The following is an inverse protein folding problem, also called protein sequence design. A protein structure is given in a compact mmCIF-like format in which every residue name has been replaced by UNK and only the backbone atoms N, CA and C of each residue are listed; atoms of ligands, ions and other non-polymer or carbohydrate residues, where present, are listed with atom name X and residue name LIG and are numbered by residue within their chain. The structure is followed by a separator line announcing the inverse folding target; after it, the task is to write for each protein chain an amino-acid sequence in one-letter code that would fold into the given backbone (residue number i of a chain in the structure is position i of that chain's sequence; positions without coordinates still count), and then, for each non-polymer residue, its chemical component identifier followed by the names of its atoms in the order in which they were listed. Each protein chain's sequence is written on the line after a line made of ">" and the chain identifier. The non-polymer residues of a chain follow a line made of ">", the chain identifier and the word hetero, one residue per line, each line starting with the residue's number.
data_IF_128772852256
#
_entry.id   IF_128772852256
#
_cell.length_a   1.000
_cell.length_b   1.000
_cell.length_c   1.000
_cell.angle_alpha   90.00
_cell.angle_beta   90.00
_cell.angle_gamma   90.00
#
_symmetry.space_group_name_H-M   'P 1'
#
loop_
_entity.id
_entity.type
_entity.pdbx_description
1 polymer ?
#
# COMPACT_ATOMS: atom_id res chain seq x y z
N UNK A 1 5.83 24.11 -13.18
CA UNK A 1 5.43 22.54 -13.10
C UNK A 1 4.87 22.01 -11.43
N UNK A 2 5.45 22.77 -10.67
CA UNK A 2 5.51 22.43 -9.41
C UNK A 2 4.37 22.50 -8.73
N UNK A 3 3.72 23.35 -8.74
CA UNK A 3 2.29 23.53 -8.22
C UNK A 3 1.38 22.74 -8.47
N UNK A 4 1.13 21.97 -10.18
CA UNK A 4 0.29 20.77 -10.63
C UNK A 4 0.52 19.96 -9.39
N UNK A 5 1.81 19.49 -9.47
CA UNK A 5 1.90 18.40 -8.75
C UNK A 5 1.58 18.04 -7.13
N UNK A 6 1.89 19.29 -6.55
CA UNK A 6 1.46 19.34 -5.05
C UNK A 6 0.13 19.40 -4.74
N UNK A 7 -0.87 20.20 -6.06
CA UNK A 7 -2.09 19.67 -6.21
C UNK A 7 -3.11 18.38 -5.95
N UNK A 8 -2.37 17.94 -7.21
CA UNK A 8 -2.27 16.02 -7.36
C UNK A 8 -2.13 15.67 -5.76
N UNK A 9 -1.15 15.83 -5.38
CA UNK A 9 -0.49 14.99 -3.92
C UNK A 9 -1.23 15.38 -2.81
N UNK A 10 -2.01 16.75 -2.67
CA UNK A 10 -2.91 17.31 -1.92
C UNK A 10 -4.21 16.49 -2.36
N UNK A 11 -4.80 16.51 -3.45
CA UNK A 11 -6.08 15.36 -3.54
C UNK A 11 -5.83 14.18 -3.44
N UNK A 12 -4.92 13.39 -3.57
CA UNK A 12 -4.53 12.26 -2.92
C UNK A 12 -4.79 11.69 -1.82
N UNK A 13 -3.68 12.75 -1.13
CA UNK A 13 -3.91 12.84 0.65
C UNK A 13 -5.08 12.51 1.62
N UNK A 14 -6.47 13.61 0.48
CA UNK A 14 -7.41 13.48 1.25
C UNK A 14 -8.63 12.63 0.25
N UNK A 15 -8.45 12.02 -0.74
CA UNK A 15 -8.93 10.80 -1.17
C UNK A 15 -8.86 9.63 -0.17
N UNK A 16 -7.30 9.51 0.70
CA UNK A 16 -6.67 8.50 1.36
C UNK A 16 -7.91 8.71 2.72
N UNK A 17 -7.55 9.83 3.03
CA UNK A 17 -8.65 10.04 4.41
C UNK A 17 -10.33 9.73 4.06
N UNK A 18 -10.92 9.86 2.97
CA UNK A 18 -11.79 9.78 2.70
C UNK A 18 -12.19 8.06 2.30
N UNK A 19 -11.76 7.76 1.44
CA UNK A 19 -11.76 6.05 1.45
C UNK A 19 -11.50 5.23 2.11
N UNK A 20 -11.05 5.46 3.37
CA UNK A 20 -10.12 4.59 4.84
C UNK A 20 -11.86 5.01 5.12
N UNK A 21 -11.99 6.03 5.47
CA UNK A 21 -13.18 6.15 6.56
C UNK A 21 -14.39 5.81 5.91
N UNK A 22 -14.56 5.71 4.91
CA UNK A 22 -16.21 5.46 4.57
C UNK A 22 -15.83 4.41 3.27
N UNK A 23 -14.99 4.10 3.16
CA UNK A 23 -14.96 2.43 2.20
C UNK A 23 -15.02 3.02 0.86
N UNK A 24 -14.59 2.57 0.12
CA UNK A 24 -14.78 2.51 -2.33
C UNK A 24 -15.99 3.10 -2.56
N UNK A 25 -17.67 2.48 -1.87
CA UNK A 25 -18.63 2.17 -2.55
C UNK A 25 -19.41 3.88 -1.95
N UNK A 26 -18.79 4.00 -0.36
CA UNK A 26 -19.49 5.22 -0.22
C UNK A 26 -19.07 6.48 -0.22
N UNK A 27 -18.16 6.25 -0.78
CA UNK A 27 -16.77 7.62 -0.80
C UNK A 27 -17.62 8.38 -2.38
N UNK A 28 -16.90 9.54 -2.53
CA UNK A 28 -17.56 10.09 -3.71
C UNK A 28 -16.30 11.15 -3.97
N UNK A 29 -15.99 11.60 -5.07
CA UNK A 29 -15.33 12.41 -6.22
C UNK A 29 -15.58 13.94 -5.54
N UNK A 30 -17.03 14.52 -4.81
CA UNK A 30 -17.21 15.49 -4.77
C UNK A 30 -16.56 16.05 -3.34
N UNK A 31 -16.58 14.81 -1.98
CA UNK A 31 -16.44 14.78 -1.06
C UNK A 31 -14.64 15.07 -1.06
N UNK A 32 -14.22 14.04 -1.82
CA UNK A 32 -12.80 14.03 -1.64
C UNK A 32 -12.59 15.87 -2.26
N UNK A 33 -13.14 16.24 -3.22
CA UNK A 33 -13.25 17.72 -3.35
C UNK A 33 -13.29 18.78 -2.48
N UNK A 34 -14.21 18.56 -1.29
CA UNK A 34 -14.53 18.82 -0.26
C UNK A 34 -13.16 19.32 0.57
N UNK A 35 -12.86 18.08 1.10
CA UNK A 35 -11.95 17.70 1.90
C UNK A 35 -10.86 18.17 1.24
N UNK A 36 -10.16 18.53 0.05
CA UNK A 36 -9.11 18.70 0.00
C UNK A 36 -9.27 20.25 -0.82
N UNK A 37 -10.16 21.04 -0.24
CA UNK A 37 -10.86 22.37 -0.63
C UNK A 37 -10.77 23.26 -1.95
N UNK A 38 -10.88 22.30 -2.87
CA UNK A 38 -11.29 22.11 -4.27
C UNK A 38 -12.30 21.76 -4.84
N UNK A 39 -12.61 22.31 -6.12
CA UNK A 39 -13.89 22.36 -6.85
C UNK A 39 -13.77 20.68 -7.33
N UNK A 40 -14.69 19.88 -7.97
CA UNK A 40 -15.31 18.62 -7.91
C UNK A 40 -14.57 18.68 -9.56
N UNK A 41 -15.12 19.12 -10.82
CA UNK A 41 -14.04 19.28 -11.70
C UNK A 41 -12.72 19.23 -11.86
N UNK A 42 -11.69 19.85 -10.48
CA UNK A 42 -10.70 20.04 -10.49
C UNK A 42 -10.17 18.98 -10.39
N UNK A 43 -11.06 18.13 -9.14
CA UNK A 43 -10.57 16.71 -9.47
C UNK A 43 -10.75 16.09 -10.54
N UNK A 44 -11.60 16.19 -11.03
CA UNK A 44 -11.77 15.38 -12.70
C UNK A 44 -10.86 15.60 -13.65
N UNK A 45 -10.00 16.97 -13.35
CA UNK A 45 -9.23 17.44 -14.78
C UNK A 45 -7.69 16.42 -13.96
N UNK A 46 -7.51 15.58 -13.20
CA UNK A 46 -6.17 14.66 -12.32
C UNK A 46 -6.86 13.37 -12.96
N UNK A 47 -8.09 12.68 -12.43
CA UNK A 47 -8.90 11.95 -12.70
C UNK A 47 -9.95 11.74 -13.19
N UNK A 48 -9.99 10.86 -14.33
CA UNK A 48 -11.38 11.04 -14.89
C UNK A 48 -12.61 10.28 -14.40
N UNK A 49 -12.53 9.33 -13.35
CA UNK A 49 -13.21 8.73 -12.57
C UNK A 49 -13.22 8.64 -11.38
N UNK A 50 -14.07 8.22 -10.07
CA UNK A 50 -13.96 7.56 -9.08
C UNK A 50 -12.72 6.48 -8.73
N UNK A 51 -13.17 5.23 -10.28
CA UNK A 51 -12.33 4.18 -10.16
C UNK A 51 -10.59 4.50 -10.69
N UNK A 52 -10.44 5.22 -11.65
CA UNK A 52 -9.08 6.07 -11.48
C UNK A 52 -8.08 7.03 -10.28
N UNK A 53 -9.27 7.43 -9.22
CA UNK A 53 -8.65 8.06 -8.45
C UNK A 53 -8.70 7.24 -7.38
N UNK A 54 -9.37 5.67 -7.24
CA UNK A 54 -8.99 4.84 -5.89
C UNK A 54 -7.61 4.38 -6.75
N UNK A 55 -7.69 3.76 -7.50
CA UNK A 55 -6.54 3.31 -8.21
C UNK A 55 -5.28 4.05 -7.59
N UNK A 56 -5.37 5.32 -8.06
CA UNK A 56 -4.15 5.98 -7.49
C UNK A 56 -3.60 6.16 -6.21
N UNK A 57 -4.72 6.05 -5.61
CA UNK A 57 -4.56 6.25 -3.85
C UNK A 57 -3.95 4.81 -3.66
N UNK A 58 -4.38 4.08 -4.38
CA UNK A 58 -3.57 2.31 -4.07
C UNK A 58 -2.10 2.34 -4.35
N UNK A 59 -2.20 3.16 -5.67
CA UNK A 59 -0.70 2.76 -6.46
C UNK A 59 0.38 3.89 -5.56
N UNK A 60 0.08 4.79 -4.83
CA UNK A 60 0.64 5.55 -3.37
C UNK A 60 0.72 4.79 -2.87
N UNK A 61 -0.06 4.58 -1.80
CA UNK A 61 0.30 3.35 -0.59
C UNK A 61 1.23 1.90 -1.05
N UNK A 62 1.25 1.72 -2.27
CA UNK A 62 2.16 0.35 -2.50
C UNK A 62 2.88 0.77 -3.16
N UNK A 63 3.21 1.86 -3.69
CA UNK A 63 4.96 2.83 -4.14
C UNK A 63 5.48 3.33 -2.83
N UNK A 64 4.60 3.14 -1.64
CA UNK A 64 5.33 3.56 -0.60
C UNK A 64 6.18 2.65 -0.49
N UNK A 65 5.50 1.08 0.20
CA UNK A 65 6.22 -0.15 0.44
C UNK A 65 7.31 -0.79 -1.05
N UNK A 66 6.83 -0.47 -2.10
CA UNK A 66 7.92 -0.78 -3.36
C UNK A 66 9.03 0.04 -2.95
N UNK A 67 9.10 1.69 -2.36
CA UNK A 67 9.95 2.28 -2.62
C UNK A 67 11.21 2.15 -0.80
N UNK A 68 10.61 1.26 0.20
CA UNK A 68 11.44 1.66 1.18
C UNK A 68 11.94 -0.07 1.12
N UNK A 69 11.10 -1.03 0.55
CA UNK A 69 11.89 -2.52 0.09
C UNK A 69 13.41 -1.84 -0.75
N UNK A 70 13.10 -1.21 -1.54
CA UNK A 70 14.18 -0.81 -2.81
C UNK A 70 15.36 -0.76 -2.05
N UNK A 71 15.54 0.50 -0.90
CA UNK A 71 16.19 0.81 -0.53
C UNK A 71 16.42 0.46 0.76
N UNK A 72 16.61 -1.23 1.24
CA UNK A 72 17.00 -1.43 1.83
C UNK A 72 17.91 -2.08 1.41
N UNK A 73 19.65 -2.40 2.39
CA UNK A 73 20.77 -2.84 1.82
C UNK A 73 21.59 -3.69 3.46
N UNK A 74 21.12 -4.95 3.48
CA UNK A 74 21.42 -5.58 4.16
C UNK A 74 21.99 -6.89 3.69
N UNK A 75 23.02 -7.38 4.92
CA UNK A 75 23.34 -8.95 4.69
C UNK A 75 22.31 -10.03 4.37
N UNK A 76 22.55 -11.17 3.75
CA UNK A 76 21.54 -12.40 3.55
C UNK A 76 20.80 -12.82 4.54
N UNK A 77 21.35 -13.17 5.81
CA UNK A 77 20.57 -13.42 6.67
C UNK A 77 20.44 -12.28 7.70
N UNK A 78 20.17 -11.22 7.52
CA UNK A 78 19.72 -10.30 8.44
C UNK A 78 18.46 -9.62 7.29
N UNK A 79 18.68 -10.03 5.77
CA UNK A 79 17.49 -8.72 4.76
C UNK A 79 16.11 -8.51 4.98
N UNK A 80 16.05 -10.31 5.39
CA UNK A 80 14.16 -10.17 5.48
C UNK A 80 13.97 -9.76 6.95
N UNK A 81 14.60 -9.64 7.81
CA UNK A 81 13.93 -9.10 9.11
C UNK A 81 14.28 -7.74 8.74
N UNK A 82 15.27 -6.74 8.23
CA UNK A 82 15.59 -5.56 7.99
C UNK A 82 14.39 -5.23 6.87
N UNK A 83 13.98 -5.54 6.23
CA UNK A 83 12.62 -5.68 5.08
C UNK A 83 11.63 -5.58 6.21
N UNK A 84 11.21 -6.55 7.13
CA UNK A 84 10.18 -6.90 7.95
C UNK A 84 10.01 -5.13 8.76
N UNK A 85 11.14 -4.91 9.56
CA UNK A 85 10.82 -3.51 9.99
C UNK A 85 10.68 -2.40 9.35
N UNK A 86 10.98 -2.37 8.14
CA UNK A 86 10.72 -1.38 7.28
C UNK A 86 9.33 -0.99 6.64
N UNK A 87 8.71 -2.45 7.03
CA UNK A 87 7.45 -3.01 6.43
C UNK A 87 6.82 -2.21 7.52
N UNK A 88 6.97 -2.34 9.01
CA UNK A 88 6.25 -1.79 10.06
C UNK A 88 6.42 -0.67 10.14
N UNK A 89 7.56 0.42 9.92
CA UNK A 89 7.37 1.52 10.15
C UNK A 89 6.85 2.34 8.75
N UNK A 90 6.33 1.98 7.88
CA UNK A 90 5.88 2.31 7.02
C UNK A 90 4.23 2.51 7.20
N UNK A 91 3.58 0.89 7.29
CA UNK A 91 2.76 0.96 8.16
C UNK A 91 2.10 1.83 8.94
N UNK A 92 2.90 1.81 10.41
CA UNK A 92 2.29 2.21 11.40
C UNK A 92 2.44 4.60 10.97
N UNK A 93 3.25 4.68 10.44
CA UNK A 93 3.68 5.69 9.70
C UNK A 93 1.99 6.09 8.49
N UNK A 94 1.78 5.47 8.37
CA UNK A 94 0.44 5.61 7.20
C UNK A 94 -0.26 4.63 7.32
N UNK A 95 -1.45 4.28 8.54
CA UNK A 95 -2.44 3.55 8.71
C UNK A 95 -3.67 4.09 8.23
N UNK A 96 -4.04 5.17 7.21
CA UNK A 96 -4.97 4.81 6.56
C UNK A 96 -4.94 4.23 5.03
N UNK A 97 -4.16 4.47 4.83
CA UNK A 97 -3.38 3.84 3.62
C UNK A 97 -3.20 2.23 3.77
N UNK A 98 -2.93 1.39 4.67
CA UNK A 98 -2.73 0.16 5.03
C UNK A 98 -4.44 -0.20 4.85
N UNK A 99 -5.14 0.33 6.10
CA UNK A 99 -6.58 0.38 5.80
C UNK A 99 -7.31 -0.05 4.53
N UNK A 100 -6.90 0.63 3.73
CA UNK A 100 -7.91 1.25 2.42
C UNK A 100 -7.01 0.34 1.37
N UNK A 101 -5.77 -0.36 1.47
CA UNK A 101 -5.09 -1.70 0.79
C UNK A 101 -6.06 -2.93 1.13
N UNK A 102 -5.88 -3.15 2.48
CA UNK A 102 -6.68 -4.53 2.98
C UNK A 102 -8.66 -4.40 2.12
N UNK A 103 -9.21 -3.08 2.33
CA UNK A 103 -10.66 -3.08 1.57
C UNK A 103 -10.40 -3.38 0.06
N UNK A 104 -8.90 -2.73 -0.52
CA UNK A 104 -8.95 -3.23 -2.33
C UNK A 104 -8.86 -4.50 -2.13
N UNK A 105 -8.47 -5.53 -1.43
CA UNK A 105 -8.30 -6.90 -2.02
C UNK A 105 -9.91 -7.52 -2.15
N UNK A 106 -10.99 -6.98 -1.86
CA UNK A 106 -11.93 -7.72 -1.62
C UNK A 106 -13.07 -6.90 -2.76
N UNK A 107 -12.83 -5.76 -3.51
CA UNK A 107 -13.43 -5.02 -3.96
C UNK A 107 -13.21 -5.90 -5.65
N UNK A 108 -14.72 -6.38 -6.45
CA UNK A 108 -15.01 -7.22 -7.70
C UNK A 108 -15.22 -6.46 -8.65
N UNK A 109 -15.24 -4.68 -8.56
CA UNK A 109 -14.51 -3.73 -9.92
C UNK A 109 -13.73 -4.61 -10.38
N UNK A 110 -13.62 -5.06 -12.15
CA UNK A 110 -12.54 -5.62 -12.71
C UNK A 110 -11.61 -4.56 -12.89
N UNK A 111 -11.30 -3.66 -13.17
CA UNK A 111 -10.33 -2.76 -13.09
C UNK A 111 -9.46 -2.88 -11.83
N UNK A 112 -9.96 -2.24 -10.73
CA UNK A 112 -9.55 -2.20 -9.56
C UNK A 112 -8.97 -3.70 -9.12
N UNK A 113 -9.74 -4.56 -9.49
CA UNK A 113 -9.37 -6.34 -9.28
C UNK A 113 -7.81 -6.53 -9.80
N UNK A 114 -7.79 -6.29 -11.27
CA UNK A 114 -6.55 -6.47 -12.03
C UNK A 114 -5.67 -5.69 -11.81
N UNK A 115 -6.06 -4.36 -11.55
CA UNK A 115 -4.84 -3.35 -10.61
C UNK A 115 -4.20 -3.98 -9.53
N UNK A 116 -4.63 -4.07 -8.45
CA UNK A 116 -3.94 -4.65 -7.35
C UNK A 116 -3.42 -6.01 -7.78
N UNK A 117 -4.21 -6.76 -8.48
CA UNK A 117 -3.33 -8.31 -9.03
C UNK A 117 -1.78 -7.80 -9.33
N UNK A 118 -2.15 -7.16 -10.18
CA UNK A 118 -0.53 -6.56 -10.85
C UNK A 118 0.25 -5.77 -9.78
N UNK A 119 -0.38 -5.09 -9.31
CA UNK A 119 0.50 -4.14 -7.80
C UNK A 119 1.41 -5.54 -7.21
N UNK A 120 0.39 -6.55 -6.23
CA UNK A 120 1.14 -7.67 -5.45
C UNK A 120 1.95 -8.44 -5.99
N UNK A 121 1.68 -8.88 -7.37
CA UNK A 121 2.57 -9.07 -8.15
C UNK A 121 3.96 -9.12 -8.49
N UNK A 122 3.42 -7.54 -8.35
CA UNK A 122 4.79 -6.84 -8.55
C UNK A 122 5.56 -6.53 -7.49
N UNK A 123 5.23 -6.47 -6.63
CA UNK A 123 5.87 -6.33 -5.08
C UNK A 123 6.62 -7.87 -4.41
N UNK A 124 5.75 -9.30 -4.80
CA UNK A 124 6.19 -10.05 -4.66
C UNK A 124 7.78 -10.73 -6.30
N UNK A 125 7.24 -10.14 -7.23
CA UNK A 125 8.73 -10.23 -7.92
C UNK A 125 10.09 -9.62 -7.35
N UNK A 126 9.87 -8.10 -7.29
CA UNK A 126 10.65 -7.15 -6.23
C UNK A 126 11.24 -8.03 -5.18
N UNK A 127 10.70 -8.38 -3.99
CA UNK A 127 11.30 -9.18 -3.38
C UNK A 127 11.84 -10.70 -3.79
N UNK A 128 11.27 -11.41 -4.58
CA UNK A 128 12.06 -12.74 -5.13
C UNK A 128 13.43 -12.17 -5.77
N UNK A 129 13.41 -11.49 -6.85
CA UNK A 129 14.32 -10.75 -7.38
C UNK A 129 15.94 -10.46 -6.18
N UNK A 130 15.55 -9.64 -5.40
CA UNK A 130 16.14 -8.94 -4.18
C UNK A 130 16.96 -10.36 -3.79
N UNK A 131 15.87 -11.79 -3.13
CA UNK A 131 16.47 -12.77 -1.92
C UNK A 131 16.87 -13.21 -2.88
N UNK A 132 17.09 -13.69 -4.41
CA UNK A 132 17.94 -14.13 -5.14
C UNK A 132 19.15 -13.49 -5.12
N UNK A 133 18.97 -12.35 -5.35
CA UNK A 133 20.39 -11.71 -5.47
C UNK A 133 21.25 -11.67 -4.56
N UNK A 134 20.73 -11.82 -3.33
CA UNK A 134 21.39 -11.73 -1.70
C UNK A 134 21.54 -13.33 -1.44
N UNK A 135 21.23 -14.28 -2.68
CA UNK A 135 21.40 -15.60 -2.04
C UNK A 135 21.20 -16.08 -1.61
N UNK A 136 19.48 -16.01 -0.43
CA UNK A 136 18.94 -16.77 -0.07
C UNK A 136 18.72 -18.43 -0.44
N UNK A 137 18.75 -19.15 0.75
CA UNK A 137 17.94 -20.69 0.17
C UNK A 137 16.71 -20.18 -0.16
N UNK A 138 16.65 -20.97 -1.20
CA UNK A 138 15.04 -21.14 -1.51
C UNK A 138 13.75 -19.79 -1.84
N UNK A 139 14.44 -18.90 -2.60
CA UNK A 139 14.27 -17.50 -3.05
C UNK A 139 12.74 -16.99 -3.05
N UNK A 140 12.03 -18.15 -3.56
CA UNK A 140 10.45 -18.08 -3.73
C UNK A 140 9.59 -18.53 -2.92
N UNK A 141 10.00 -19.95 -1.94
CA UNK A 141 9.91 -19.76 -0.73
C UNK A 141 9.85 -18.73 0.41
N UNK A 142 11.11 -18.31 0.56
CA UNK A 142 11.48 -17.28 1.29
C UNK A 142 10.54 -15.96 1.18
N UNK A 143 10.71 -15.44 -0.18
CA UNK A 143 9.68 -14.35 -0.37
C UNK A 143 7.62 -14.46 -0.62
N UNK A 144 7.55 -15.99 -0.72
CA UNK A 144 6.14 -16.48 0.06
C UNK A 144 6.09 -15.79 1.00
N UNK A 145 7.08 -16.61 1.96
CA UNK A 145 7.06 -16.51 3.59
C UNK A 145 6.71 -15.28 3.93
N UNK A 146 7.43 -14.66 3.18
CA UNK A 146 7.64 -13.03 3.43
C UNK A 146 6.37 -12.63 3.31
N UNK A 147 5.84 -11.95 2.04
CA UNK A 147 4.32 -11.77 1.93
C UNK A 147 3.19 -12.55 2.89
N UNK A 148 3.47 -13.26 3.19
CA UNK A 148 2.49 -14.00 4.31
C UNK A 148 3.05 -13.61 5.63
N UNK A 149 3.79 -13.32 6.08
CA UNK A 149 4.13 -12.52 7.13
C UNK A 149 3.67 -11.08 6.98
N UNK A 150 3.99 -10.31 6.11
CA UNK A 150 3.08 -9.18 5.46
C UNK A 150 1.98 -9.03 5.65
N UNK A 151 1.24 -10.06 5.30
CA UNK A 151 -0.34 -10.26 5.52
C UNK A 151 -1.05 -10.18 6.87
N UNK A 152 -0.19 -11.11 7.74
CA UNK A 152 -0.55 -11.21 9.03
C UNK A 152 -0.02 -9.96 10.27
N UNK A 153 0.79 -9.69 9.79
CA UNK A 153 1.51 -8.30 10.67
C UNK A 153 0.20 -7.08 10.32
N UNK A 154 -0.09 -7.16 8.92
CA UNK A 154 -1.34 -6.20 8.62
C UNK A 154 -2.81 -6.25 9.41
N UNK A 155 -2.62 -7.57 9.17
CA UNK A 155 -4.58 -7.96 9.80
C UNK A 155 -4.21 -8.10 11.65
N UNK A 156 -2.73 -8.44 12.07
CA UNK A 156 -3.40 -7.72 13.48
C UNK A 156 -3.33 -6.71 14.30
N UNK A 157 -2.25 -5.62 13.44
CA UNK A 157 -2.22 -4.53 13.66
C UNK A 157 -3.84 -4.00 13.11
N UNK A 158 -4.49 -4.09 12.34
CA UNK A 158 -5.71 -3.58 12.01
C UNK A 158 -6.88 -4.14 12.70
N UNK A 159 -6.52 -5.31 13.07
CA UNK A 159 -7.85 -6.01 14.72
C UNK A 159 -7.56 -5.54 16.00
N UNK A 160 -5.98 -5.25 16.22
CA UNK A 160 -5.33 -4.37 17.12
C UNK A 160 -5.00 -5.86 17.87
N UNK A 161 -4.66 -6.74 17.39
CA UNK A 161 -4.34 -8.13 18.37
C UNK A 161 -2.97 -8.88 17.92
N UNK A 162 -1.88 -7.61 19.12
CA UNK A 162 -0.73 -8.23 18.82
C UNK A 162 0.12 -9.36 19.74
N UNK A 163 -1.03 -10.17 19.93
CA UNK A 163 -0.33 -11.93 20.68
C UNK A 163 -0.29 -12.43 19.23
N UNK A 164 -1.05 -12.26 18.17
CA UNK A 164 -0.30 -12.92 16.77
C UNK A 164 0.79 -12.63 16.22
N UNK A 165 1.65 -11.63 17.13
CA UNK A 165 3.30 -11.38 16.60
C UNK A 165 3.97 -11.83 17.46
N UNK A 166 3.82 -12.40 18.34
CA UNK A 166 4.86 -13.29 18.73
C UNK A 166 6.03 -13.91 18.52
N UNK A 167 6.51 -13.70 17.24
CA UNK A 167 7.58 -13.64 16.93
C UNK A 167 8.61 -12.68 16.31
N UNK A 168 8.09 -11.77 17.03
CA UNK A 168 8.47 -10.00 17.05
C UNK A 168 9.32 -9.60 18.68
N UNK A 169 8.62 -10.50 19.37
CA UNK A 169 8.89 -10.34 20.94
C UNK A 169 9.70 -11.88 21.98
N UNK A 170 9.24 -12.55 21.03
CA UNK A 170 9.79 -13.87 21.62
C UNK A 170 11.42 -14.25 22.00
#
# INVERSE_FOLDING_TARGET
>A
MVIRQDRKEQILAKAVDVFAELGYYKATTARVAKEAGVTQPYVFHFFSNKEELFIAVIDRAIGRIADAFSRVEAPADQLMETMGQVFDDVMSSYRAETLLVMQAHTIPEPAIREHVRGLFSNIFSSVLEKFTAAGLPEPEAAASQFMGMGYLITVAEVLDLPQMLCFKDC
#
